data_IF_587071871921
#
_entry.id   IF_587071871921
#
_cell.length_a   1.000
_cell.length_b   1.000
_cell.length_c   1.000
_cell.angle_alpha   90.00
_cell.angle_beta   90.00
_cell.angle_gamma   90.00
#
_symmetry.space_group_name_H-M   'P 1'
#
loop_
_entity.id
_entity.type
_entity.pdbx_description
1 polymer ?
#
# COMPACT_ATOMS: atom_id res chain seq x y z
N UNK A 1 -7.23 20.47 -45.07
CA UNK A 1 -6.35 19.41 -44.77
C UNK A 1 -7.27 18.53 -43.72
N UNK A 2 -7.49 17.35 -45.01
CA UNK A 2 -7.71 16.03 -44.31
C UNK A 2 -6.22 15.78 -43.59
N UNK A 3 -6.08 15.22 -42.86
CA UNK A 3 -7.08 13.50 -42.41
C UNK A 3 -6.24 13.48 -41.20
N UNK A 4 -6.83 13.27 -40.07
CA UNK A 4 -6.16 12.20 -38.95
C UNK A 4 -8.06 11.87 -37.76
N UNK A 5 -9.24 11.50 -38.67
CA UNK A 5 -10.13 10.44 -37.68
C UNK A 5 -9.18 9.61 -37.08
N UNK A 6 -9.02 9.74 -35.75
CA UNK A 6 -8.11 8.58 -34.80
C UNK A 6 -9.63 7.63 -34.24
N UNK A 7 -10.23 7.21 -35.55
CA UNK A 7 -10.80 6.09 -34.80
C UNK A 7 -11.13 5.65 -33.55
N UNK A 8 -12.08 6.27 -32.72
CA UNK A 8 -12.71 5.80 -31.41
C UNK A 8 -12.48 4.33 -31.64
N UNK A 9 -11.53 3.59 -31.05
CA UNK A 9 -11.90 2.04 -30.75
C UNK A 9 -13.12 1.82 -29.51
N UNK A 10 -13.66 0.79 -29.60
CA UNK A 10 -14.73 0.93 -28.75
C UNK A 10 -14.71 0.71 -27.50
N UNK A 11 -14.88 0.92 -26.30
CA UNK A 11 -14.46 0.28 -25.14
C UNK A 11 -14.90 -1.56 -25.13
N UNK A 12 -15.64 -2.33 -25.89
CA UNK A 12 -16.14 -3.77 -25.74
C UNK A 12 -14.43 -4.16 -27.01
N UNK A 13 -14.21 -3.38 -27.76
CA UNK A 13 -13.07 -3.78 -28.56
C UNK A 13 -11.55 -4.01 -27.78
N UNK A 14 -11.78 -2.63 -27.22
CA UNK A 14 -10.57 -2.60 -26.44
C UNK A 14 -10.45 -3.98 -24.88
N UNK A 15 -11.89 -4.03 -24.48
CA UNK A 15 -11.91 -5.16 -23.82
C UNK A 15 -11.42 -6.71 -24.60
N UNK A 16 -11.94 -6.78 -25.66
CA UNK A 16 -11.68 -8.15 -26.41
C UNK A 16 -10.63 -8.11 -26.29
N UNK A 17 -9.62 -7.07 -26.75
CA UNK A 17 -8.20 -7.44 -27.44
C UNK A 17 -7.16 -7.18 -26.00
N UNK A 18 -7.61 -7.07 -25.00
CA UNK A 18 -6.69 -7.10 -23.63
C UNK A 18 -7.13 -8.73 -23.08
N UNK A 19 -7.76 -9.23 -23.43
CA UNK A 19 -8.57 -10.71 -23.70
C UNK A 19 -7.98 -11.81 -24.76
N UNK A 20 -7.67 -10.95 -25.55
CA UNK A 20 -6.94 -11.53 -26.56
C UNK A 20 -5.18 -11.89 -26.17
N UNK A 21 -5.11 -10.54 -25.45
CA UNK A 21 -3.69 -10.44 -25.52
C UNK A 21 -3.05 -10.89 -23.81
N UNK A 22 -4.35 -11.83 -23.26
CA UNK A 22 -4.22 -12.83 -22.22
C UNK A 22 -3.38 -14.03 -22.33
N UNK A 23 -3.08 -13.97 -23.67
CA UNK A 23 -2.13 -15.53 -23.93
C UNK A 23 -0.96 -15.29 -23.94
N UNK A 24 -0.78 -13.57 -23.84
CA UNK A 24 0.82 -13.45 -23.81
C UNK A 24 1.22 -12.48 -22.48
N UNK A 25 0.51 -12.12 -21.95
CA UNK A 25 0.65 -11.77 -20.79
C UNK A 25 -0.73 -11.82 -19.86
N UNK A 26 -0.96 -12.61 -18.75
CA UNK A 26 -2.20 -12.53 -18.01
C UNK A 26 -2.24 -11.40 -17.51
N UNK A 27 -1.67 -10.68 -17.17
CA UNK A 27 -2.10 -9.26 -16.43
C UNK A 27 -3.39 -8.61 -17.25
N UNK A 28 -2.82 -9.03 -18.52
CA UNK A 28 -4.41 -8.51 -19.25
C UNK A 28 -5.97 -8.70 -19.22
N UNK A 29 -5.95 -10.13 -18.64
CA UNK A 29 -7.14 -10.52 -18.30
C UNK A 29 -7.31 -10.20 -16.88
N UNK A 30 -6.63 -10.17 -15.93
CA UNK A 30 -7.15 -9.33 -14.81
C UNK A 30 -7.57 -8.05 -14.99
N UNK A 31 -7.00 -7.03 -16.02
CA UNK A 31 -7.24 -6.00 -16.10
C UNK A 31 -8.76 -5.83 -17.25
N UNK A 32 -9.00 -6.40 -18.00
CA UNK A 32 -10.96 -6.65 -18.40
C UNK A 32 -11.34 -7.05 -17.43
N UNK A 33 -11.10 -8.26 -16.64
CA UNK A 33 -11.96 -8.23 -15.49
C UNK A 33 -12.43 -7.46 -14.51
N UNK A 34 -11.46 -6.79 -14.11
CA UNK A 34 -11.37 -5.23 -13.07
C UNK A 34 -12.53 -4.75 -14.08
N UNK A 35 -12.29 -4.18 -15.39
CA UNK A 35 -13.25 -2.81 -16.21
C UNK A 35 -14.11 -3.92 -16.43
N UNK A 36 -14.39 -5.17 -16.43
CA UNK A 36 -15.71 -5.35 -16.83
C UNK A 36 -16.70 -5.42 -15.35
N UNK A 37 -16.09 -5.48 -14.31
CA UNK A 37 -16.67 -5.90 -12.68
C UNK A 37 -16.87 -4.16 -12.61
N UNK A 38 -16.08 -2.99 -13.24
CA UNK A 38 -16.49 -1.64 -12.72
C UNK A 38 -17.51 -1.70 -13.83
N UNK A 39 -17.51 -1.90 -15.32
CA UNK A 39 -18.65 -1.56 -15.92
C UNK A 39 -19.84 -2.16 -15.60
N UNK A 40 -20.16 -3.32 -14.69
CA UNK A 40 -21.06 -4.29 -14.56
C UNK A 40 -21.46 -4.00 -13.30
N UNK A 41 -21.21 -2.90 -12.62
CA UNK A 41 -21.30 -2.85 -10.77
C UNK A 41 -21.75 -3.72 -9.75
N UNK A 42 -21.00 -4.68 -10.42
CA UNK A 42 -20.97 -6.14 -9.46
C UNK A 42 -19.27 -6.11 -8.70
N UNK A 43 -19.83 -5.74 -7.66
CA UNK A 43 -18.63 -6.02 -6.61
C UNK A 43 -17.70 -4.57 -5.99
N UNK A 44 -18.19 -3.55 -6.38
CA UNK A 44 -17.76 -2.56 -5.85
C UNK A 44 -18.36 -1.48 -5.10
N UNK A 45 -18.75 -2.34 -4.24
CA UNK A 45 -19.68 -1.90 -2.91
C UNK A 45 -19.09 -1.53 -1.83
N UNK A 46 -18.16 -0.61 -1.75
CA UNK A 46 -17.80 0.49 -0.74
C UNK A 46 -17.37 1.51 -1.55
N UNK A 47 -18.44 2.19 -1.95
CA UNK A 47 -18.12 3.59 -2.46
C UNK A 47 -17.99 4.53 -1.09
N UNK A 48 -16.35 5.27 -1.41
CA UNK A 48 -17.02 6.59 -0.06
C UNK A 48 -16.99 7.70 -1.16
N UNK A 49 -17.35 8.16 -0.40
CA UNK A 49 -17.67 9.89 -1.03
C UNK A 49 -16.45 10.95 -0.96
N UNK A 50 -15.13 11.53 -1.00
CA UNK A 50 -14.51 12.02 -0.42
C UNK A 50 -14.69 13.51 -1.94
N UNK A 51 -14.90 14.58 -1.01
CA UNK A 51 -15.25 16.27 -1.50
C UNK A 51 -16.32 16.03 -3.12
N UNK A 52 -17.29 14.84 -2.70
CA UNK A 52 -18.60 14.79 -3.46
C UNK A 52 -17.90 13.94 -5.16
N UNK A 53 -16.53 13.52 -4.96
CA UNK A 53 -16.17 12.39 -5.67
C UNK A 53 -16.60 10.99 -5.59
N UNK A 54 -17.44 10.24 -5.99
CA UNK A 54 -17.16 8.51 -5.76
C UNK A 54 -15.92 8.12 -6.19
N UNK A 55 -15.12 6.87 -5.13
CA UNK A 55 -14.00 6.54 -5.47
C UNK A 55 -14.45 5.10 -5.18
N UNK A 56 -14.48 4.60 -6.23
CA UNK A 56 -14.43 2.90 -6.41
C UNK A 56 -13.64 2.14 -5.39
N UNK A 57 -13.66 1.24 -4.60
CA UNK A 57 -13.00 -0.17 -4.00
C UNK A 57 -12.21 -0.62 -4.94
N UNK A 58 -12.34 -0.59 -6.31
CA UNK A 58 -10.70 -1.08 -6.74
C UNK A 58 -10.25 0.21 -7.17
N UNK A 59 -10.30 1.44 -7.21
CA UNK A 59 -9.71 2.37 -6.86
C UNK A 59 -8.29 2.09 -5.78
N UNK A 60 -8.89 1.66 -4.56
CA UNK A 60 -8.09 1.70 -3.50
C UNK A 60 -7.36 0.43 -3.57
N UNK A 61 -7.78 -0.40 -4.16
CA UNK A 61 -6.55 -2.20 -4.65
C UNK A 61 -5.67 -1.65 -5.40
N UNK A 62 -6.08 -0.89 -6.60
CA UNK A 62 -5.24 -0.56 -7.55
C UNK A 62 -3.85 0.46 -6.42
N UNK A 63 -4.34 1.77 -6.30
CA UNK A 63 -3.41 2.33 -5.29
C UNK A 63 -2.73 1.00 -4.37
N UNK A 64 -2.78 0.52 -3.74
CA UNK A 64 -2.23 -0.40 -2.70
C UNK A 64 -1.31 -0.75 -3.55
N UNK A 65 -1.73 -1.79 -4.68
CA UNK A 65 -0.82 -2.70 -5.24
C UNK A 65 0.30 -1.68 -6.39
N UNK A 66 -0.29 -0.54 -6.42
CA UNK A 66 0.92 0.51 -7.47
C UNK A 66 1.63 0.74 -6.23
N UNK A 67 1.58 0.61 -4.75
CA UNK A 67 2.46 1.32 -3.59
C UNK A 67 3.17 -0.47 -3.49
N UNK A 68 2.98 -0.85 -3.92
CA UNK A 68 3.48 -2.57 -3.81
C UNK A 68 4.75 -2.31 -4.52
N UNK A 69 4.40 -1.92 -5.70
CA UNK A 69 5.01 -1.96 -6.84
C UNK A 69 6.35 -0.88 -6.63
N UNK A 70 6.24 0.06 -6.07
CA UNK A 70 6.78 1.32 -5.71
C UNK A 70 8.19 0.82 -4.31
N UNK A 71 7.08 -0.07 -3.52
CA UNK A 71 8.66 -0.45 -2.14
C UNK A 71 9.12 -1.35 -3.01
N UNK A 72 8.69 -2.19 -3.64
CA UNK A 72 9.66 -3.22 -4.64
C UNK A 72 10.81 -2.81 -5.07
N UNK A 73 10.49 -2.04 -5.94
CA UNK A 73 11.12 -1.41 -6.87
C UNK A 73 12.56 -0.41 -6.55
N UNK A 74 11.90 -0.29 -5.18
CA UNK A 74 12.61 1.09 -4.44
C UNK A 74 14.04 -0.29 -3.65
N UNK A 75 13.15 -1.19 -3.06
CA UNK A 75 14.81 -2.17 -2.33
C UNK A 75 14.99 -3.30 -3.35
N UNK A 76 14.65 -3.37 -4.67
CA UNK A 76 15.63 -3.69 -5.72
C UNK A 76 16.49 -3.05 -6.20
N UNK A 77 16.09 -2.10 -6.07
CA UNK A 77 17.42 -0.65 -6.67
C UNK A 77 18.51 -0.53 -5.18
N UNK A 78 17.92 -0.52 -4.30
CA UNK A 78 19.05 0.14 -3.03
C UNK A 78 19.94 -1.51 -2.70
N UNK A 79 19.53 -2.61 -3.28
CA UNK A 79 19.68 -4.14 -3.09
C UNK A 79 20.23 -4.38 -4.42
N UNK A 80 20.49 -3.58 -5.16
CA UNK A 80 20.78 -4.52 -6.56
C UNK A 80 20.68 -5.63 -7.08
N UNK A 81 19.62 -6.39 -6.40
CA UNK A 81 19.12 -7.85 -6.31
C UNK A 81 17.16 -7.56 -6.66
N UNK A 82 16.90 -8.68 -7.47
CA UNK A 82 15.23 -8.92 -6.97
C UNK A 82 15.04 -9.28 -5.76
N UNK A 83 13.34 -9.23 -5.79
CA UNK A 83 13.08 -9.68 -4.50
C UNK A 83 12.41 -10.85 -4.70
N UNK A 84 13.01 -12.28 -3.75
CA UNK A 84 12.53 -13.79 -4.33
C UNK A 84 11.19 -13.64 -4.01
N UNK A 85 9.98 -14.73 -4.24
CA UNK A 85 9.07 -14.98 -3.70
C UNK A 85 9.14 -16.38 -2.67
N UNK A 86 8.72 -15.87 -1.58
CA UNK A 86 9.24 -17.00 -0.81
C UNK A 86 7.56 -17.96 -0.45
N UNK A 87 6.79 -16.91 -0.22
CA UNK A 87 5.11 -17.35 -0.05
C UNK A 87 4.30 -16.86 -0.71
N UNK A 88 3.24 -17.47 -1.27
CA UNK A 88 2.16 -16.55 -2.24
C UNK A 88 1.02 -17.87 -1.93
N UNK A 89 -0.08 -16.79 -1.67
CA UNK A 89 -1.44 -17.71 -2.15
C UNK A 89 -2.14 -16.66 -2.72
N UNK A 90 -3.81 -17.01 -2.92
CA UNK A 90 -4.66 -16.02 -3.64
C UNK A 90 -4.43 -14.49 -3.49
N UNK A 91 -4.73 -14.22 -2.07
CA UNK A 91 -4.90 -12.57 -1.50
C UNK A 91 -3.66 -12.13 -1.15
N UNK A 92 -2.55 -13.49 -0.40
CA UNK A 92 -1.23 -12.40 0.07
C UNK A 92 -0.05 -12.85 -0.40
N UNK A 93 1.53 -12.28 -0.53
CA UNK A 93 2.49 -12.89 -1.02
C UNK A 93 3.69 -12.52 0.35
N UNK A 94 4.42 -13.01 0.13
CA UNK A 94 6.11 -12.68 1.44
C UNK A 94 6.99 -13.05 0.06
N UNK A 95 7.26 -11.60 0.26
CA UNK A 95 8.65 -11.27 -0.67
C UNK A 95 9.94 -11.44 0.19
N UNK A 96 11.28 -11.97 0.12
CA UNK A 96 12.27 -11.89 0.80
C UNK A 96 13.66 -11.62 -0.48
N UNK A 97 14.42 -10.36 0.16
CA UNK A 97 15.87 -10.15 -0.16
C UNK A 97 17.04 -9.97 1.03
N UNK A 98 17.81 -10.91 1.45
CA UNK A 98 18.58 -11.67 2.24
C UNK A 98 17.79 -11.62 3.94
N UNK A 99 17.79 -9.91 4.29
CA UNK A 99 17.38 -10.41 6.00
C UNK A 99 15.99 -9.44 5.58
N UNK A 100 15.76 -8.66 4.41
CA UNK A 100 14.53 -7.81 4.24
C UNK A 100 13.27 -8.74 3.73
N UNK A 101 12.40 -8.86 4.46
CA UNK A 101 10.76 -9.22 4.03
C UNK A 101 10.36 -8.24 3.78
N UNK A 102 9.36 -8.65 2.75
CA UNK A 102 8.35 -7.57 2.47
C UNK A 102 6.87 -8.66 2.84
N UNK A 103 5.90 -8.43 3.49
CA UNK A 103 4.65 -9.10 3.01
C UNK A 103 3.56 -8.27 3.35
N UNK A 104 3.02 -8.84 2.07
CA UNK A 104 1.44 -7.90 1.50
C UNK A 104 0.42 -8.59 1.87
N UNK A 105 -0.91 -8.21 2.47
CA UNK A 105 -2.20 -8.58 2.99
C UNK A 105 -1.72 -10.20 3.84
N UNK A 106 -0.83 -10.47 4.46
CA UNK A 106 -0.69 -11.47 5.01
C UNK A 106 -1.45 -11.38 6.26
N UNK A 107 -2.30 -12.77 6.40
CA UNK A 107 -3.25 -13.26 7.77
C UNK A 107 -2.13 -13.44 8.80
N UNK A 108 -2.07 -13.18 9.54
CA UNK A 108 -1.48 -13.85 11.24
C UNK A 108 -2.63 -13.88 12.22
N UNK A 109 -2.87 -15.22 12.98
CA UNK A 109 -3.09 -15.59 14.14
C UNK A 109 -2.80 -14.75 14.90
N UNK A 110 -3.00 -13.64 16.30
CA UNK A 110 -3.15 -13.45 17.36
C UNK A 110 -3.80 -13.00 18.52
N UNK A 111 -3.70 -12.55 19.15
CA UNK A 111 -4.61 -12.24 20.57
C UNK A 111 -5.69 -11.27 20.47
N UNK A 112 -5.34 -10.32 19.33
CA UNK A 112 -6.56 -9.31 19.18
C UNK A 112 -7.44 -9.88 18.20
N UNK A 113 -7.19 -11.00 17.34
CA UNK A 113 -7.62 -11.87 16.13
C UNK A 113 -9.21 -12.21 17.10
N UNK A 114 -9.22 -12.34 18.21
CA UNK A 114 -10.23 -12.96 19.06
C UNK A 114 -11.10 -12.09 19.72
N UNK A 115 -10.40 -11.02 19.74
CA UNK A 115 -11.86 -9.13 20.02
C UNK A 115 -12.54 -8.83 18.64
N UNK A 116 -11.93 -9.03 17.30
CA UNK A 116 -11.94 -8.02 16.27
C UNK A 116 -13.15 -9.12 15.31
N UNK A 117 -13.04 -10.36 15.98
CA UNK A 117 -13.61 -11.47 14.41
C UNK A 117 -13.50 -12.00 13.29
N UNK A 118 -12.61 -11.15 12.92
CA UNK A 118 -11.94 -10.89 11.74
C UNK A 118 -10.03 -11.26 11.80
N UNK A 119 -9.81 -11.73 10.57
CA UNK A 119 -8.65 -11.96 10.54
C UNK A 119 -7.88 -10.33 10.42
N UNK A 120 -6.79 -9.83 10.63
CA UNK A 120 -6.24 -8.40 10.67
C UNK A 120 -5.39 -8.81 9.62
N UNK A 121 -5.29 -7.94 8.38
CA UNK A 121 -4.79 -8.11 7.04
C UNK A 121 -4.11 -6.64 7.35
N UNK A 122 -3.10 -6.38 7.65
CA UNK A 122 -2.38 -4.67 6.90
C UNK A 122 -2.39 -5.22 5.43
N UNK A 123 -1.69 -3.72 4.71
CA UNK A 123 -1.57 -3.72 3.07
C UNK A 123 0.12 -4.33 3.37
N UNK A 124 0.72 -4.17 3.99
CA UNK A 124 2.26 -4.25 3.75
C UNK A 124 2.56 -4.38 5.80
N UNK A 125 3.39 -5.36 5.52
CA UNK A 125 4.57 -5.08 6.41
C UNK A 125 6.32 -5.58 6.01
N UNK A 126 7.19 -4.83 6.72
CA UNK A 126 8.33 -4.79 5.98
C UNK A 126 8.99 -5.10 7.46
N UNK A 127 9.77 -5.61 7.20
CA UNK A 127 10.55 -6.81 8.30
C UNK A 127 12.29 -6.62 7.78
N UNK A 128 12.92 -6.68 8.80
CA UNK A 128 14.36 -6.60 8.60
C UNK A 128 15.31 -6.76 10.02
N UNK A 129 16.26 -7.76 10.31
CA UNK A 129 16.88 -8.22 11.29
C UNK A 129 16.25 -8.35 12.83
N UNK A 130 15.09 -8.64 12.91
CA UNK A 130 13.97 -8.45 13.87
C UNK A 130 12.86 -7.52 14.69
N UNK A 131 13.39 -6.49 13.69
CA UNK A 131 12.21 -5.30 13.55
C UNK A 131 11.49 -5.38 11.96
N UNK A 132 10.12 -4.52 12.46
CA UNK A 132 8.91 -4.80 11.77
C UNK A 132 8.19 -3.56 11.43
N UNK A 133 7.59 -2.72 10.59
CA UNK A 133 6.89 -1.70 10.56
C UNK A 133 5.69 -2.14 9.77
N UNK A 134 4.71 -1.48 9.94
CA UNK A 134 3.71 -2.02 9.49
C UNK A 134 3.17 -0.56 8.61
N UNK A 135 2.49 -0.92 7.20
CA UNK A 135 1.89 0.22 6.36
C UNK A 135 0.62 -0.25 5.80
N UNK A 136 0.14 0.59 5.71
CA UNK A 136 -1.62 0.69 5.43
C UNK A 136 -1.50 1.88 4.06
N UNK A 137 -2.18 1.75 3.14
CA UNK A 137 -2.61 2.34 1.38
C UNK A 137 -3.64 2.98 1.87
N UNK A 138 -3.83 4.22 1.68
CA UNK A 138 -5.30 4.93 1.47
C UNK A 138 -5.26 5.83 0.31
N UNK A 139 -6.00 5.47 -0.69
CA UNK A 139 -6.16 6.32 -1.68
C UNK A 139 -7.22 7.25 -1.85
N UNK A 140 -6.65 8.31 -0.42
CA UNK A 140 -7.68 9.62 -0.27
C UNK A 140 -6.29 10.24 0.55
N UNK A 141 -7.08 11.82 0.73
CA UNK A 141 -6.17 12.81 0.90
C UNK A 141 -6.08 13.09 2.36
N UNK A 142 -7.32 12.42 3.10
CA UNK A 142 -7.28 12.77 4.61
C UNK A 142 -7.13 10.80 5.13
N UNK A 143 -6.72 11.13 6.74
CA UNK A 143 -6.79 9.79 7.46
C UNK A 143 -8.01 10.05 8.22
N UNK A 144 -8.74 9.27 8.32
CA UNK A 144 -9.68 9.20 9.67
C UNK A 144 -9.35 8.60 10.70
N UNK A 145 -10.44 8.87 11.89
CA UNK A 145 -10.11 7.99 13.42
C UNK A 145 -9.55 6.60 12.96
N UNK A 146 -11.11 6.06 11.99
CA UNK A 146 -11.17 4.70 11.92
C UNK A 146 -9.62 3.61 11.32
N UNK A 147 -9.38 4.70 10.55
CA UNK A 147 -8.12 4.62 9.95
C UNK A 147 -6.94 3.81 11.19
N UNK A 148 -6.68 5.32 11.86
CA UNK A 148 -5.61 5.41 13.07
C UNK A 148 -5.89 3.70 13.98
N UNK A 149 -7.03 3.55 14.14
CA UNK A 149 -7.27 2.80 15.20
C UNK A 149 -7.10 1.82 14.74
N UNK A 150 -7.64 1.44 13.54
CA UNK A 150 -7.26 0.05 12.46
C UNK A 150 -5.42 -0.38 12.63
N UNK A 151 -5.05 0.46 11.79
CA UNK A 151 -3.38 0.78 12.30
C UNK A 151 -3.08 0.24 13.80
N UNK A 152 -3.15 0.95 14.73
CA UNK A 152 -2.63 0.54 16.09
C UNK A 152 -3.07 -0.78 16.35
N UNK A 153 -4.22 -1.47 15.47
CA UNK A 153 -4.68 -3.05 15.85
C UNK A 153 -3.34 -3.66 14.90
N UNK A 154 -2.79 -2.96 14.03
CA UNK A 154 -1.80 -3.92 12.93
C UNK A 154 -0.45 -3.77 13.49
N UNK A 155 -0.48 -2.67 14.41
CA UNK A 155 0.76 -2.39 15.26
C UNK A 155 1.31 -3.57 16.23
N UNK A 156 0.14 -3.78 17.19
CA UNK A 156 -0.21 -4.26 18.10
C UNK A 156 0.64 -6.14 17.94
N UNK A 157 0.06 -6.34 16.63
CA UNK A 157 0.17 -7.89 16.40
C UNK A 157 1.07 -7.95 15.70
N UNK A 158 1.96 -7.18 14.79
CA UNK A 158 2.74 -7.14 13.46
C UNK A 158 4.28 -6.62 13.59
N UNK A 159 3.92 -5.48 14.40
CA UNK A 159 5.07 -4.78 14.89
C UNK A 159 5.92 -4.93 15.78
N UNK A 160 7.52 -4.58 15.19
CA UNK A 160 8.57 -5.18 16.46
C UNK A 160 9.53 -3.86 16.69
N UNK A 161 10.12 -3.75 17.63
CA UNK A 161 10.54 -2.57 18.00
C UNK A 161 11.75 -1.94 16.63
N UNK A 162 11.46 -0.59 16.63
CA UNK A 162 12.83 -0.06 15.69
C UNK A 162 13.07 0.59 16.31
N UNK A 163 14.39 1.76 16.13
CA UNK A 163 15.13 2.51 16.59
C UNK A 163 14.78 3.95 15.71
N UNK A 164 14.39 4.77 16.68
CA UNK A 164 13.83 6.22 15.83
C UNK A 164 14.84 7.29 16.63
N UNK A 165 15.57 7.80 16.26
CA UNK A 165 15.67 8.98 17.03
C UNK A 165 16.36 8.75 18.26
N UNK A 166 17.22 7.38 18.32
CA UNK A 166 17.68 6.64 19.93
C UNK A 166 16.69 6.42 20.69
N UNK A 167 15.15 6.13 20.30
CA UNK A 167 14.45 5.75 21.25
C UNK A 167 13.84 4.34 20.41
N UNK A 168 13.18 2.95 21.10
CA UNK A 168 12.89 2.05 20.67
C UNK A 168 11.10 2.57 20.70
N UNK A 169 11.02 2.23 19.63
CA UNK A 169 9.47 2.60 19.11
C UNK A 169 9.05 1.34 18.33
N UNK A 170 7.65 1.38 18.32
CA UNK A 170 6.55 0.54 17.54
C UNK A 170 6.02 1.49 16.79
N UNK A 171 6.48 1.06 15.15
CA UNK A 171 5.98 1.60 14.16
C UNK A 171 5.32 1.55 12.86
N UNK A 172 4.09 2.28 13.05
CA UNK A 172 2.99 2.26 11.60
C UNK A 172 3.22 3.17 11.05
N UNK A 173 3.15 3.39 9.80
CA UNK A 173 2.60 3.88 8.65
C UNK A 173 1.64 4.21 7.55
N UNK A 174 1.05 5.38 7.31
CA UNK A 174 0.22 5.44 6.12
C UNK A 174 0.66 5.96 4.86
N UNK A 175 0.11 5.16 3.39
CA UNK A 175 0.74 6.01 2.43
C UNK A 175 -0.43 6.17 1.82
N UNK A 176 -0.68 7.67 1.23
CA UNK A 176 -1.90 8.54 1.27
C UNK A 176 -1.79 9.44 -0.28
N UNK A 177 -2.63 10.06 -0.37
CA UNK A 177 -2.51 11.20 -1.51
C UNK A 177 -2.44 12.42 -1.35
N UNK A 178 -1.93 13.06 -2.14
CA UNK A 178 -1.62 14.67 -1.49
C UNK A 178 -2.94 15.03 -1.62
N UNK A 179 -3.19 16.14 -0.69
CA UNK A 179 -4.28 17.04 -0.70
C UNK A 179 -4.45 18.35 -1.36
N UNK A 180 -3.11 17.92 -2.88
CA UNK A 180 -2.94 19.27 -3.23
C UNK A 180 -1.56 19.76 -3.68
N UNK A 181 -1.23 20.37 -5.29
CA UNK A 181 0.43 20.59 -5.29
C UNK A 181 0.42 21.38 -4.51
N UNK A 182 1.95 20.88 -3.43
CA UNK A 182 2.62 21.99 -3.21
C UNK A 182 2.35 21.73 -1.65
N UNK A 183 1.46 21.08 -0.89
CA UNK A 183 1.35 21.11 0.91
C UNK A 183 2.46 20.01 1.32
N UNK A 184 3.19 20.90 1.97
CA UNK A 184 4.49 19.90 2.40
C UNK A 184 3.41 19.40 4.02
N UNK A 185 3.58 17.75 3.81
CA UNK A 185 2.74 17.42 4.95
C UNK A 185 3.52 17.60 6.26
N UNK A 186 3.35 17.69 7.28
CA UNK A 186 4.16 17.67 8.41
C UNK A 186 4.26 16.16 8.83
N UNK A 187 5.09 15.40 9.01
CA UNK A 187 5.00 14.54 9.90
C UNK A 187 4.73 14.71 11.36
N UNK A 188 3.84 13.94 12.12
CA UNK A 188 2.99 13.67 13.30
C UNK A 188 3.20 12.34 13.68
N UNK A 189 4.37 12.43 14.20
CA UNK A 189 4.41 11.40 15.42
C UNK A 189 3.55 11.45 16.08
N UNK A 190 2.56 10.70 16.70
CA UNK A 190 1.44 10.77 17.78
C UNK A 190 2.29 9.48 18.94
N UNK A 191 2.95 10.38 19.72
CA UNK A 191 3.72 9.50 20.70
C UNK A 191 3.04 9.88 21.92
N UNK A 192 2.24 8.85 22.68
CA UNK A 192 1.29 9.03 24.42
C UNK A 192 1.37 7.29 24.78
N UNK A 193 1.78 7.39 25.12
CA UNK A 193 1.49 6.80 26.69
C UNK A 193 2.15 6.15 27.30
N UNK A 194 2.23 6.58 29.30
CA UNK A 194 3.26 6.59 30.05
C UNK A 194 3.18 5.30 30.81
N UNK A 195 2.02 4.62 30.30
CA UNK A 195 1.60 3.13 30.82
C UNK A 195 1.80 1.81 30.08
N UNK A 196 2.33 2.33 28.81
CA UNK A 196 2.59 0.98 28.08
C UNK A 196 4.26 1.03 28.05
N UNK A 197 4.99 -0.70 28.52
CA UNK A 197 6.23 -0.37 28.13
C UNK A 197 6.99 0.14 26.91
N UNK A 198 6.58 0.34 25.77
CA UNK A 198 6.78 1.15 24.66
C UNK A 198 5.95 2.06 24.32
N UNK A 199 6.59 3.18 23.49
CA UNK A 199 6.20 4.28 22.60
C UNK A 199 5.80 3.46 21.43
N UNK A 200 4.92 4.23 20.97
CA UNK A 200 3.98 3.88 19.57
C UNK A 200 4.51 5.14 18.50
N UNK A 201 4.75 4.75 17.50
CA UNK A 201 4.78 6.38 16.51
C UNK A 201 3.68 5.87 15.44
N UNK A 202 2.80 6.82 14.83
CA UNK A 202 2.37 6.08 13.17
C UNK A 202 2.98 7.82 12.47
N UNK A 203 3.90 7.54 11.55
CA UNK A 203 3.86 8.30 10.28
C UNK A 203 2.73 8.07 9.12
N UNK A 204 2.62 9.63 8.52
CA UNK A 204 1.97 9.42 7.12
C UNK A 204 2.68 10.23 6.26
N UNK A 205 2.76 9.30 5.15
CA UNK A 205 4.04 9.46 4.18
C UNK A 205 2.89 9.91 2.76
N UNK A 206 3.06 11.03 2.02
CA UNK A 206 2.18 11.32 0.90
C UNK A 206 3.34 10.17 -0.22
N UNK A 207 2.29 9.95 -0.73
CA UNK A 207 2.65 8.98 -2.25
C UNK A 207 1.59 9.04 -3.15
N UNK A 208 1.81 10.11 -3.85
CA UNK A 208 1.13 10.31 -4.82
C UNK A 208 1.15 9.53 -6.51
N UNK A 209 0.40 9.17 -7.38
CA UNK A 209 1.26 8.75 -8.48
C UNK A 209 0.85 9.85 -9.96
N UNK A 210 1.04 11.40 -8.77
CA UNK A 210 0.91 12.46 -9.79
C UNK A 210 2.01 13.42 -9.77
N UNK A 211 3.08 12.70 -8.55
CA UNK A 211 4.15 13.29 -8.04
C UNK A 211 5.11 12.69 -9.32
N UNK A 212 6.55 13.65 -9.29
CA UNK A 212 7.95 13.61 -9.69
C UNK A 212 8.20 12.13 -9.45
N UNK A 213 8.65 11.09 -9.76
CA UNK A 213 9.34 9.97 -9.45
C UNK A 213 10.53 10.28 -8.47
N UNK A 214 11.20 11.45 -8.59
CA UNK A 214 12.22 11.97 -7.45
C UNK A 214 11.47 11.98 -6.07
N UNK A 215 10.51 12.82 -6.29
CA UNK A 215 9.66 12.70 -4.50
C UNK A 215 9.06 11.47 -4.52
N UNK A 216 8.43 10.55 -5.43
CA UNK A 216 8.23 9.24 -4.50
C UNK A 216 9.35 8.49 -4.17
N UNK A 217 10.36 8.37 -4.85
CA UNK A 217 11.59 8.15 -4.32
C UNK A 217 12.12 8.34 -2.94
N UNK A 218 12.33 9.49 -2.80
CA UNK A 218 12.44 10.24 -1.40
C UNK A 218 11.53 10.20 -0.03
N UNK A 219 9.87 9.98 -0.68
CA UNK A 219 8.94 9.75 0.09
C UNK A 219 9.34 8.53 0.83
N UNK A 220 9.84 7.35 0.14
CA UNK A 220 9.94 5.82 -0.14
C UNK A 220 11.27 5.47 0.87
N UNK A 221 12.25 6.04 0.98
CA UNK A 221 13.39 6.01 1.56
C UNK A 221 13.22 6.82 2.80
N UNK A 222 12.52 8.05 2.61
CA UNK A 222 11.89 8.20 4.60
C UNK A 222 11.21 7.51 5.13
N UNK A 223 10.28 7.05 4.44
CA UNK A 223 9.12 5.51 5.38
C UNK A 223 9.53 4.14 5.23
N UNK A 224 10.93 3.68 4.78
CA UNK A 224 11.24 2.41 4.93
C UNK A 224 12.73 2.60 5.27
N UNK A 225 13.66 4.49 5.85
CA UNK A 225 14.77 4.25 6.71
C UNK A 225 14.71 3.71 7.88
N UNK A 226 13.50 4.15 8.74
CA UNK A 226 14.13 3.35 10.17
C UNK A 226 13.54 1.32 10.07
N UNK A 227 13.81 0.57 9.06
CA UNK A 227 14.26 -1.08 9.16
C UNK A 227 15.15 -0.72 7.89
N UNK A 228 15.58 -0.34 7.07
CA UNK A 228 16.73 -0.57 5.60
C UNK A 228 18.03 0.69 6.47
N UNK A 229 18.09 1.33 7.46
CA UNK A 229 19.01 1.82 8.32
C UNK A 229 20.28 1.14 8.80
N UNK A 230 21.13 0.94 8.02
CA UNK A 230 22.71 0.56 8.84
C UNK A 230 23.63 0.84 7.87
#
# INVERSE_FOLDING_TARGET
>A
FNTLLRESVSEQELVEEARRATRTNPYFGLLADLYEMYAADVGLVHEYVENGEIVPSASCKIYELWVLTRIIGFLEKRYGASLGVEEYEDLYVRLRLGLVTLEYNMPRQGPFLKLAGRRLRPDFVLRSGGRAVVYDAKYKTGISLDDVVRLLAYIAEYAYPVTVGGEEVLLGAFYKLAGGLGVEERHRAVVRNGLLPMKIAVHIHTLDPRMPRSRIEDSLERSLQPLLGT
#
